data_IF_503540400237
#
_entry.id   IF_503540400237
#
_cell.length_a   1.000
_cell.length_b   1.000
_cell.length_c   1.000
_cell.angle_alpha   90.00
_cell.angle_beta   90.00
_cell.angle_gamma   90.00
#
_symmetry.space_group_name_H-M   'P 1'
#
loop_
_entity.id
_entity.type
_entity.pdbx_description
1 polymer ?
#
# COMPACT_ATOMS: atom_id res chain seq x y z
N UNK A 1 -0.41 12.14 -7.20
CA UNK A 1 0.29 11.22 -6.06
C UNK A 1 0.65 9.95 -7.50
N UNK A 2 0.55 8.73 -7.26
CA UNK A 2 1.23 7.02 -7.76
C UNK A 2 0.72 6.48 -6.81
N UNK A 3 0.46 4.99 -7.24
CA UNK A 3 -0.30 3.84 -7.04
C UNK A 3 0.81 2.86 -7.56
N UNK A 4 1.06 1.92 -6.28
CA UNK A 4 1.58 0.31 -6.33
C UNK A 4 1.23 -0.46 -6.07
N UNK A 5 0.77 -1.68 -6.46
CA UNK A 5 0.59 -2.86 -5.66
C UNK A 5 1.60 -3.94 -5.98
N UNK A 6 2.10 -4.48 -4.83
CA UNK A 6 3.10 -5.67 -4.64
C UNK A 6 2.27 -6.99 -4.21
N UNK A 7 2.65 -8.10 -5.27
CA UNK A 7 2.18 -9.08 -5.40
C UNK A 7 3.02 -10.15 -4.43
N UNK A 8 2.72 -10.81 -3.55
CA UNK A 8 3.61 -11.83 -2.98
C UNK A 8 3.17 -12.79 -2.54
N UNK A 9 4.30 -14.03 -3.02
CA UNK A 9 3.46 -15.66 -2.41
C UNK A 9 4.06 -16.23 -1.10
N UNK A 10 3.59 -16.78 -0.24
CA UNK A 10 4.33 -17.73 0.63
C UNK A 10 4.31 -19.07 0.58
N UNK A 11 5.37 -19.97 0.30
CA UNK A 11 4.83 -21.38 -0.02
C UNK A 11 4.72 -22.03 1.95
N UNK A 12 3.82 -22.52 2.58
CA UNK A 12 4.07 -23.33 3.61
C UNK A 12 4.14 -24.62 3.61
N UNK A 13 5.34 -25.41 3.90
CA UNK A 13 5.00 -26.58 3.38
C UNK A 13 5.05 -27.17 5.02
N UNK A 14 3.87 -28.43 5.44
CA UNK A 14 3.55 -29.12 6.62
C UNK A 14 4.67 -30.64 6.60
N UNK A 15 5.84 -30.81 6.70
CA UNK A 15 6.47 -31.99 7.12
C UNK A 15 5.46 -33.45 7.69
N UNK A 16 4.74 -32.86 8.44
CA UNK A 16 3.63 -33.65 9.39
C UNK A 16 2.54 -34.63 8.31
N UNK A 17 2.32 -33.66 7.30
CA UNK A 17 1.52 -34.34 6.65
C UNK A 17 1.37 -34.24 5.20
N UNK A 18 2.67 -34.04 4.73
CA UNK A 18 3.51 -33.80 3.51
C UNK A 18 2.55 -32.82 2.75
N UNK A 19 1.69 -31.87 3.03
CA UNK A 19 1.04 -31.30 2.03
C UNK A 19 1.81 -29.78 2.04
N UNK A 20 1.40 -29.53 1.06
CA UNK A 20 2.28 -27.59 0.53
C UNK A 20 0.96 -26.90 0.44
N UNK A 21 0.87 -25.40 0.99
CA UNK A 21 0.31 -24.55 0.51
C UNK A 21 0.50 -23.38 0.33
N UNK A 22 0.19 -22.67 -0.70
CA UNK A 22 0.63 -21.54 -1.41
C UNK A 22 -0.17 -20.46 -1.08
N UNK A 23 -0.12 -19.53 -0.49
CA UNK A 23 -0.58 -18.47 0.25
C UNK A 23 -0.61 -17.14 -0.65
N UNK A 24 -0.98 -16.09 -1.27
CA UNK A 24 -1.17 -14.86 -2.16
C UNK A 24 -1.11 -13.80 -1.33
N UNK A 25 -0.71 -13.13 -0.98
CA UNK A 25 -0.49 -11.65 -0.09
C UNK A 25 -0.43 -10.55 -0.97
N UNK A 26 -0.97 -9.18 -1.25
CA UNK A 26 -1.18 -7.77 -1.60
C UNK A 26 -0.39 -7.36 -0.89
N UNK A 27 0.21 -5.85 -0.77
CA UNK A 27 0.50 -5.08 0.04
C UNK A 27 0.51 -3.66 -1.40
N UNK A 28 -0.21 -2.99 -0.69
CA UNK A 28 -0.40 -1.26 -1.42
C UNK A 28 0.09 -0.57 -0.64
N UNK A 29 0.56 0.60 -1.96
CA UNK A 29 1.33 1.43 -1.35
C UNK A 29 1.41 3.18 -2.52
N UNK A 30 0.97 4.00 -1.81
CA UNK A 30 0.75 5.58 -2.44
C UNK A 30 2.05 6.47 -1.96
N UNK A 31 2.69 6.88 -3.35
CA UNK A 31 3.21 8.11 -3.64
C UNK A 31 2.63 8.85 -4.04
N UNK A 32 2.91 10.03 -2.46
CA UNK A 32 2.67 11.32 -2.66
C UNK A 32 3.84 12.31 -2.79
N UNK A 33 3.58 13.47 -3.78
CA UNK A 33 4.43 14.36 -3.90
C UNK A 33 4.40 15.34 -3.35
N UNK A 34 4.80 16.32 -2.47
CA UNK A 34 4.49 17.38 -1.84
C UNK A 34 5.16 19.07 -3.18
N UNK A 35 4.91 19.89 -2.50
CA UNK A 35 4.85 21.51 -3.39
C UNK A 35 6.52 21.52 -3.28
N UNK A 36 7.30 20.96 -2.09
CA UNK A 36 9.09 20.83 -2.21
C UNK A 36 9.40 20.06 -3.35
N UNK A 37 8.61 19.23 -4.22
CA UNK A 37 9.49 18.22 -4.98
C UNK A 37 9.37 16.65 -4.42
N UNK A 38 9.52 16.93 -2.72
CA UNK A 38 9.94 15.91 -1.89
C UNK A 38 8.52 14.39 -2.34
N UNK A 39 9.28 13.11 -1.97
CA UNK A 39 8.37 12.02 -2.23
C UNK A 39 8.28 11.31 -1.49
N UNK A 40 7.17 10.75 -0.87
CA UNK A 40 6.55 9.94 0.51
C UNK A 40 5.87 8.86 0.15
N UNK A 41 6.07 7.76 0.05
CA UNK A 41 5.65 6.46 -0.36
C UNK A 41 5.21 6.01 1.14
N UNK A 42 3.82 5.84 1.30
CA UNK A 42 3.13 4.96 2.48
C UNK A 42 2.64 3.79 2.28
N UNK A 43 2.89 2.55 3.28
CA UNK A 43 2.05 1.72 3.01
C UNK A 43 0.52 1.70 3.62
N UNK A 44 -0.53 1.31 2.72
CA UNK A 44 -2.09 2.08 2.55
C UNK A 44 -2.94 0.76 2.75
N UNK A 45 -3.96 0.60 3.26
CA UNK A 45 -4.96 -0.68 3.43
C UNK A 45 -5.31 -0.68 2.13
N UNK A 46 -5.79 -1.60 1.31
CA UNK A 46 -7.22 -2.13 0.11
C UNK A 46 -8.27 -1.22 0.18
N UNK A 47 -8.72 -0.93 1.32
CA UNK A 47 -10.27 0.22 1.37
C UNK A 47 -9.30 1.53 0.44
N UNK A 48 -8.56 1.92 1.72
CA UNK A 48 -8.00 3.51 1.10
C UNK A 48 -7.27 3.43 0.06
N UNK A 49 -6.76 2.55 -0.52
CA UNK A 49 -5.90 2.52 -1.92
C UNK A 49 -6.74 2.27 -2.69
N UNK A 50 -8.13 1.77 -2.79
CA UNK A 50 -9.28 2.03 -3.64
C UNK A 50 -9.86 3.13 -4.23
N UNK A 51 -10.05 4.27 -2.95
CA UNK A 51 -10.26 5.38 -2.74
C UNK A 51 -9.43 6.80 -3.29
N UNK A 52 -8.30 6.59 -3.51
CA UNK A 52 -7.10 7.47 -3.88
C UNK A 52 -7.17 7.41 -5.43
N UNK A 53 -7.28 7.90 -5.67
CA UNK A 53 -6.94 8.22 -7.65
C UNK A 53 -5.91 9.07 -8.04
N UNK A 54 -4.84 8.54 -9.33
CA UNK A 54 -3.61 9.46 -9.12
C UNK A 54 -3.98 10.56 -10.24
N UNK A 55 -3.23 11.42 -9.69
CA UNK A 55 -3.55 12.98 -9.89
C UNK A 55 -4.11 13.72 -9.05
N UNK A 56 -4.66 13.09 -8.22
CA UNK A 56 -5.11 13.75 -6.91
C UNK A 56 -4.24 14.71 -6.19
N UNK A 57 -5.04 16.09 -5.58
CA UNK A 57 -4.47 16.72 -4.87
C UNK A 57 -5.28 17.27 -3.67
N UNK A 58 -4.32 17.24 -2.49
CA UNK A 58 -5.08 17.45 -0.99
C UNK A 58 -4.52 17.14 -0.14
N UNK A 59 -4.89 17.43 1.54
CA UNK A 59 -3.95 17.42 2.13
C UNK A 59 -3.95 15.57 2.92
N UNK A 60 -2.62 15.41 2.87
CA UNK A 60 -2.03 14.36 3.48
C UNK A 60 -1.93 14.41 4.92
N UNK A 61 -2.49 13.01 5.81
CA UNK A 61 -2.17 13.14 7.08
C UNK A 61 -1.24 11.90 7.46
N UNK A 62 -0.16 11.80 8.07
CA UNK A 62 0.36 10.72 8.29
C UNK A 62 1.42 10.62 9.80
N UNK A 63 1.59 9.76 9.96
CA UNK A 63 2.32 9.81 11.63
C UNK A 63 3.56 9.22 11.20
N UNK A 64 4.41 9.74 11.49
CA UNK A 64 6.08 8.14 10.46
C UNK A 64 6.21 7.86 9.40
N UNK A 65 5.93 6.39 8.99
CA UNK A 65 5.63 6.05 8.19
C UNK A 65 4.33 5.21 8.32
N UNK A 66 3.39 5.61 9.18
CA UNK A 66 2.14 4.74 9.06
C UNK A 66 1.33 6.22 8.50
N UNK A 67 0.12 5.74 7.36
CA UNK A 67 -0.50 7.21 6.51
C UNK A 67 -2.10 6.97 7.73
N UNK A 68 -2.93 7.71 7.60
CA UNK A 68 -3.44 8.35 8.85
C UNK A 68 -4.74 8.84 7.89
N UNK A 69 -4.52 9.46 6.50
CA UNK A 69 -5.65 9.86 5.66
C UNK A 69 -5.37 10.72 4.43
N UNK A 70 -6.15 10.86 3.65
CA UNK A 70 -5.71 11.59 2.37
C UNK A 70 -7.36 12.41 2.45
N UNK A 71 -7.48 13.61 2.21
CA UNK A 71 -8.39 14.57 2.15
C UNK A 71 -7.90 15.31 0.57
N UNK A 72 -9.02 14.74 -0.28
CA UNK A 72 -8.78 15.23 -1.64
C UNK A 72 -9.77 16.83 -1.63
N UNK A 73 -8.87 17.68 -2.59
CA UNK A 73 -9.68 19.25 -2.95
C UNK A 73 -10.14 19.17 -4.49
#
# INVERSE_FOLDING_TARGET
MAKRAQVGSSVHHNAATHTSSTHYNTRYFATFQFESGDRLELPVAATEYGLLVEGDHGLLSFQGTRYLGFQRQ
#
